data_IF_167609530542
#
_entry.id   IF_167609530542
#
_cell.length_a   1.000
_cell.length_b   1.000
_cell.length_c   1.000
_cell.angle_alpha   90.00
_cell.angle_beta   90.00
_cell.angle_gamma   90.00
#
_symmetry.space_group_name_H-M   'P 1'
#
loop_
_entity.id
_entity.type
_entity.pdbx_description
1 polymer ?
#
# COMPACT_ATOMS: atom_id res chain seq x y z
N UNK A 1 -11.35 22.49 21.44
CA UNK A 1 -11.39 21.59 22.63
C UNK A 1 -12.18 20.24 22.60
N UNK A 2 -11.33 19.15 22.53
CA UNK A 2 -11.05 18.39 21.67
C UNK A 2 -12.04 17.60 21.16
N UNK A 3 -12.77 16.97 20.27
CA UNK A 3 -14.29 16.38 20.20
C UNK A 3 -14.27 15.03 19.42
N UNK A 4 -13.15 14.13 19.87
CA UNK A 4 -13.80 12.98 19.70
C UNK A 4 -12.85 12.46 20.72
N UNK A 5 -13.35 10.81 20.95
CA UNK A 5 -12.48 10.09 22.15
C UNK A 5 -11.22 9.62 21.68
N UNK A 6 -10.54 9.21 20.92
CA UNK A 6 -9.04 9.18 20.59
C UNK A 6 -8.52 10.26 21.42
N UNK A 7 -8.44 11.31 21.01
CA UNK A 7 -7.96 13.00 21.12
C UNK A 7 -8.34 13.00 22.95
N UNK A 8 -9.03 12.67 23.69
CA UNK A 8 -9.17 12.16 24.93
C UNK A 8 -8.42 10.68 25.58
N UNK A 9 -8.14 10.00 24.88
CA UNK A 9 -7.34 8.91 25.88
C UNK A 9 -6.11 9.16 25.73
N UNK A 10 -5.36 9.94 24.62
CA UNK A 10 -3.84 9.75 24.73
C UNK A 10 -3.59 11.55 24.35
N UNK A 11 -4.07 12.62 24.85
CA UNK A 11 -3.71 14.00 24.63
C UNK A 11 -2.42 13.79 24.63
N UNK A 12 -1.75 14.66 23.60
CA UNK A 12 -1.91 16.44 23.34
C UNK A 12 -2.62 16.68 22.22
N UNK A 13 -2.97 17.70 22.10
CA UNK A 13 -3.20 18.40 20.32
C UNK A 13 -2.07 19.61 20.74
N UNK A 14 -1.44 19.49 19.93
CA UNK A 14 -0.58 21.04 19.94
C UNK A 14 0.07 21.14 18.42
N UNK A 15 -0.62 22.21 17.45
CA UNK A 15 -0.47 22.68 16.17
C UNK A 15 0.29 24.28 16.40
N UNK A 16 1.61 24.30 16.35
CA UNK A 16 2.36 26.09 16.48
C UNK A 16 2.17 26.57 15.25
N UNK A 17 0.95 26.45 14.52
CA UNK A 17 0.31 27.89 13.81
C UNK A 17 0.75 29.21 14.76
N UNK A 18 1.10 30.15 14.24
CA UNK A 18 1.26 31.13 14.56
C UNK A 18 0.05 31.91 14.94
N UNK A 19 -0.51 31.91 16.63
CA UNK A 19 -1.94 32.44 16.79
C UNK A 19 -1.61 34.24 17.00
N UNK A 20 -2.21 35.09 15.87
CA UNK A 20 -1.76 36.43 15.60
C UNK A 20 -3.32 36.65 15.91
N UNK A 21 -3.68 37.55 17.40
CA UNK A 21 -4.91 38.26 17.26
C UNK A 21 -4.20 40.06 17.13
N UNK A 22 -5.60 40.99 16.86
CA UNK A 22 -4.88 42.13 16.94
C UNK A 22 -5.98 42.47 18.28
N UNK A 23 -5.54 43.35 19.06
CA UNK A 23 -6.15 44.02 19.86
C UNK A 23 -5.33 45.48 20.21
N UNK A 24 -6.52 46.11 20.39
CA UNK A 24 -6.26 47.67 20.71
C UNK A 24 -5.30 47.75 19.54
N UNK A 25 -5.28 48.19 17.94
CA UNK A 25 -4.89 47.95 16.89
C UNK A 25 -2.98 47.44 17.46
N UNK A 26 -2.74 47.09 18.45
CA UNK A 26 -1.83 45.70 18.72
C UNK A 26 -1.55 44.12 17.93
N UNK A 27 -0.47 43.96 16.88
CA UNK A 27 -0.88 42.50 16.82
C UNK A 27 0.30 42.05 17.24
N UNK A 28 -0.42 40.71 18.13
CA UNK A 28 0.29 40.20 19.05
C UNK A 28 0.18 38.85 18.49
N UNK A 29 1.05 38.35 18.50
CA UNK A 29 2.06 37.03 17.70
C UNK A 29 2.45 35.48 19.36
N UNK A 30 1.48 35.06 19.37
CA UNK A 30 1.72 33.97 20.69
C UNK A 30 2.72 33.19 19.84
N UNK A 31 3.40 32.82 20.12
CA UNK A 31 4.56 32.10 20.08
C UNK A 31 5.09 31.48 21.42
N UNK A 32 4.84 29.92 20.86
CA UNK A 32 4.97 28.61 21.25
C UNK A 32 6.25 28.12 20.82
N UNK A 33 7.45 27.98 21.69
CA UNK A 33 8.55 26.85 20.85
C UNK A 33 8.13 25.69 21.21
N UNK A 34 8.81 25.45 19.92
CA UNK A 34 8.33 23.85 19.68
C UNK A 34 9.43 22.82 20.71
N UNK A 35 8.92 22.47 21.51
CA UNK A 35 9.82 21.81 23.07
C UNK A 35 10.13 20.41 22.84
N UNK A 36 10.01 19.76 21.27
CA UNK A 36 9.98 18.46 20.83
C UNK A 36 11.65 18.29 19.69
N UNK A 37 11.75 19.27 19.27
CA UNK A 37 12.81 18.70 18.47
C UNK A 37 14.16 18.82 19.24
N UNK A 38 14.12 19.11 20.23
CA UNK A 38 15.39 20.03 21.23
C UNK A 38 15.89 18.91 22.07
N UNK A 39 14.34 18.02 22.89
CA UNK A 39 14.87 17.13 23.85
C UNK A 39 15.06 15.29 23.48
N UNK A 40 15.49 15.61 22.04
CA UNK A 40 15.55 13.73 21.90
C UNK A 40 16.79 13.28 23.07
N UNK A 41 16.50 13.87 23.53
CA UNK A 41 18.19 13.40 25.37
C UNK A 41 17.06 12.62 25.76
N UNK A 42 15.61 13.18 26.35
CA UNK A 42 15.05 13.32 27.50
C UNK A 42 14.41 12.10 27.36
N UNK A 43 13.82 11.46 26.19
CA UNK A 43 13.36 10.04 26.30
C UNK A 43 11.76 10.39 27.05
N UNK A 44 11.50 11.35 26.80
CA UNK A 44 9.61 11.86 27.31
C UNK A 44 10.19 11.71 28.79
N UNK A 45 10.64 12.06 29.99
CA UNK A 45 10.44 11.96 31.38
C UNK A 45 10.92 13.41 31.21
N UNK A 46 11.31 14.64 30.69
CA UNK A 46 10.90 15.85 31.02
C UNK A 46 9.85 16.61 31.44
N UNK A 47 9.48 17.47 32.18
CA UNK A 47 8.46 18.14 32.65
C UNK A 47 8.94 19.93 32.37
N UNK A 48 8.21 20.27 31.10
CA UNK A 48 7.92 21.70 31.03
C UNK A 48 6.92 22.53 31.41
N UNK A 49 7.78 23.73 32.02
CA UNK A 49 5.87 24.63 32.39
C UNK A 49 6.75 25.79 31.97
N UNK A 50 6.02 26.63 31.26
CA UNK A 50 6.37 28.18 30.29
C UNK A 50 5.37 28.91 31.49
N UNK A 51 6.12 30.02 31.46
CA UNK A 51 5.70 31.65 32.57
C UNK A 51 5.20 32.21 31.43
N UNK A 52 4.63 33.06 31.03
CA UNK A 52 4.80 34.53 30.00
C UNK A 52 5.85 35.21 31.03
N UNK A 53 6.90 35.92 30.32
CA UNK A 53 8.21 37.12 31.04
C UNK A 53 7.70 38.22 30.71
N UNK A 54 7.27 38.63 29.61
CA UNK A 54 7.24 39.91 29.47
C UNK A 54 6.84 40.62 27.46
N UNK A 55 6.50 41.20 27.10
CA UNK A 55 6.19 41.95 25.46
C UNK A 55 7.67 42.62 25.39
N UNK A 56 7.84 42.05 24.38
CA UNK A 56 9.60 42.76 23.85
C UNK A 56 9.05 43.30 22.13
N UNK A 57 9.53 43.81 21.76
CA UNK A 57 9.65 44.91 20.20
C UNK A 57 9.79 43.64 19.70
N UNK A 58 9.41 43.85 18.26
CA UNK A 58 8.72 42.35 17.36
C UNK A 58 10.54 42.37 16.75
N UNK A 59 11.13 41.01 17.28
CA UNK A 59 12.40 40.34 16.94
C UNK A 59 12.67 40.28 15.50
N UNK A 60 11.57 40.51 14.29
CA UNK A 60 11.59 39.96 13.27
C UNK A 60 10.31 39.24 12.53
N UNK A 61 10.85 38.58 11.43
CA UNK A 61 10.15 37.90 10.69
C UNK A 61 10.17 36.13 11.10
N UNK A 62 9.11 35.51 11.23
CA UNK A 62 9.50 34.25 12.15
C UNK A 62 10.05 33.18 10.45
N UNK A 63 10.87 32.69 10.67
CA UNK A 63 11.12 31.70 9.34
C UNK A 63 10.41 30.22 9.76
N UNK A 64 9.08 30.47 8.53
CA UNK A 64 8.27 29.15 8.56
C UNK A 64 9.47 27.88 8.05
N UNK A 65 9.06 26.47 8.20
CA UNK A 65 9.55 25.47 7.38
C UNK A 65 9.27 26.08 5.64
N UNK A 66 10.03 25.64 5.14
CA UNK A 66 9.65 25.96 3.56
C UNK A 66 8.90 24.06 3.05
N UNK A 67 8.81 23.24 3.28
CA UNK A 67 7.90 21.76 3.31
C UNK A 67 6.68 21.74 3.83
N UNK A 68 5.74 21.10 3.27
CA UNK A 68 4.70 21.37 3.94
C UNK A 68 4.45 20.09 4.42
N UNK A 69 2.85 19.68 4.90
CA UNK A 69 2.73 18.18 5.84
C UNK A 69 2.10 16.85 4.48
N UNK A 70 2.24 16.11 5.20
CA UNK A 70 1.59 14.84 4.43
C UNK A 70 0.21 14.61 5.41
N UNK A 71 -0.89 14.69 5.15
CA UNK A 71 -1.96 14.72 6.25
C UNK A 71 -3.12 13.88 5.69
N UNK A 72 -3.59 12.72 6.87
CA UNK A 72 -4.47 11.66 6.24
C UNK A 72 -5.38 11.93 5.83
N UNK A 73 -6.45 11.13 4.63
CA UNK A 73 -7.62 11.90 3.61
C UNK A 73 -8.78 11.77 5.00
N UNK A 74 -8.81 10.59 5.48
CA UNK A 74 -9.49 9.72 5.88
C UNK A 74 -9.54 8.99 7.52
N UNK A 75 -10.66 9.01 8.04
CA UNK A 75 -10.40 8.07 9.44
C UNK A 75 -10.42 6.74 9.02
N UNK A 76 -9.13 6.26 9.98
CA UNK A 76 -8.99 4.71 10.01
C UNK A 76 -7.82 3.93 10.48
N UNK A 77 -7.49 2.78 10.24
CA UNK A 77 -6.20 2.12 10.36
C UNK A 77 -5.17 2.20 9.42
N UNK A 78 -3.97 2.29 10.10
CA UNK A 78 -2.67 2.49 8.66
C UNK A 78 -2.63 1.15 7.94
N UNK A 79 -2.16 1.06 7.01
CA UNK A 79 -1.35 0.02 6.62
C UNK A 79 -0.19 -0.13 5.48
N UNK A 80 1.00 -1.13 6.01
CA UNK A 80 2.00 -0.90 5.43
C UNK A 80 1.76 -0.99 3.71
N UNK A 81 0.66 -1.52 2.94
CA UNK A 81 0.71 -0.96 1.70
C UNK A 81 0.87 0.37 1.19
N UNK A 82 0.23 1.09 2.00
CA UNK A 82 -0.52 2.50 1.85
C UNK A 82 0.77 3.43 2.59
N UNK A 83 1.46 2.99 3.68
CA UNK A 83 2.34 3.48 4.02
C UNK A 83 3.87 3.43 3.29
N UNK A 84 3.86 2.42 2.38
CA UNK A 84 5.28 1.96 1.45
C UNK A 84 4.92 3.11 0.21
N UNK A 85 3.63 3.00 -0.34
CA UNK A 85 3.69 3.86 -2.11
C UNK A 85 3.57 5.68 -1.42
N UNK A 86 3.12 5.80 0.23
CA UNK A 86 3.48 7.42 0.44
C UNK A 86 4.82 7.59 1.04
N UNK A 87 6.07 6.62 1.35
CA UNK A 87 7.33 7.35 1.62
C UNK A 87 8.12 8.18 0.31
N UNK A 88 7.24 7.67 -0.78
CA UNK A 88 8.03 8.41 -2.27
C UNK A 88 7.40 9.99 -2.03
N UNK A 89 6.68 10.42 -0.95
CA UNK A 89 6.10 11.44 -1.34
C UNK A 89 6.49 12.23 -0.04
N UNK A 90 7.44 11.71 0.86
CA UNK A 90 8.15 12.38 1.97
C UNK A 90 8.35 11.52 3.31
N UNK A 91 8.90 12.03 4.63
CA UNK A 91 9.29 11.22 5.65
C UNK A 91 7.59 11.17 6.43
N UNK A 92 7.50 9.76 6.92
CA UNK A 92 5.97 9.77 7.14
C UNK A 92 6.67 9.47 9.40
N UNK A 93 5.71 9.81 10.03
CA UNK A 93 5.87 9.61 11.70
C UNK A 93 4.93 8.96 12.00
N UNK A 94 4.63 8.13 11.32
CA UNK A 94 3.81 6.65 11.98
C UNK A 94 4.08 5.34 11.08
N UNK A 95 4.51 4.08 11.61
CA UNK A 95 4.16 3.15 11.00
C UNK A 95 2.61 2.27 10.87
N UNK A 96 2.79 1.07 10.33
CA UNK A 96 1.44 0.31 10.01
C UNK A 96 0.87 -0.20 11.10
N UNK A 97 -0.49 -0.15 11.25
CA UNK A 97 -1.52 -0.35 12.38
C UNK A 97 -1.75 0.96 13.44
N UNK A 98 -1.59 2.03 12.92
CA UNK A 98 -1.66 3.21 13.86
C UNK A 98 -3.19 3.62 13.19
N UNK A 99 -4.24 3.79 14.41
CA UNK A 99 -5.25 4.82 13.71
C UNK A 99 -5.04 6.32 13.54
N UNK A 100 -5.68 6.81 12.95
CA UNK A 100 -5.57 8.01 12.64
C UNK A 100 -7.00 8.43 12.08
N UNK A 101 -7.14 9.76 12.36
CA UNK A 101 -7.84 10.41 11.74
C UNK A 101 -7.92 11.50 10.98
N UNK A 102 -9.18 11.38 9.89
CA UNK A 102 -8.87 12.79 8.72
C UNK A 102 -8.95 13.81 9.37
N UNK A 103 -7.49 14.29 8.91
CA UNK A 103 -6.89 15.81 8.60
C UNK A 103 -5.65 15.66 9.87
N UNK A 104 -5.54 14.13 9.84
CA UNK A 104 -4.14 14.04 11.08
C UNK A 104 -3.04 14.61 10.12
N UNK A 105 -2.05 15.02 10.48
CA UNK A 105 -0.61 15.35 9.93
C UNK A 105 0.11 13.55 10.55
N UNK A 106 0.48 13.12 9.45
CA UNK A 106 1.59 11.97 9.47
C UNK A 106 2.81 11.73 8.50
N UNK A 107 3.14 12.99 8.14
CA UNK A 107 4.54 13.17 7.92
C UNK A 107 5.07 14.51 7.41
N UNK A 108 6.27 14.96 6.80
CA UNK A 108 6.59 15.79 6.32
C UNK A 108 6.81 15.58 4.33
N UNK A 109 5.94 16.50 3.84
CA UNK A 109 6.10 16.29 2.60
C UNK A 109 7.11 17.22 1.86
N UNK A 110 8.10 16.67 0.72
CA UNK A 110 9.10 16.70 0.80
C UNK A 110 8.85 18.17 -0.42
N UNK A 111 7.69 19.00 -0.98
CA UNK A 111 7.46 19.87 -1.25
C UNK A 111 6.71 20.75 -0.46
N UNK A 112 6.34 22.24 -0.64
CA UNK A 112 6.09 23.21 -0.19
C UNK A 112 4.12 23.12 -0.52
N UNK A 113 3.42 22.77 0.42
CA UNK A 113 2.29 22.70 0.36
C UNK A 113 1.59 21.66 0.76
N UNK A 114 0.58 21.58 1.84
CA UNK A 114 0.07 20.26 2.10
C UNK A 114 -0.38 19.33 1.10
N UNK A 115 0.27 17.98 1.36
CA UNK A 115 -0.80 16.88 0.69
C UNK A 115 -1.36 15.84 1.17
N UNK A 116 -2.75 15.71 0.97
CA UNK A 116 -3.98 14.90 1.63
C UNK A 116 -3.55 13.43 0.38
N UNK A 117 -3.22 12.30 1.91
CA UNK A 117 -3.05 10.81 1.33
C UNK A 117 -4.09 10.12 1.92
N UNK A 118 -4.35 8.74 1.29
CA UNK A 118 -4.99 7.90 2.06
C UNK A 118 -4.06 6.65 2.47
N UNK A 119 -3.68 6.88 3.78
CA UNK A 119 -2.86 6.13 4.45
C UNK A 119 -3.45 4.58 4.91
N UNK A 120 -4.84 4.83 5.16
CA UNK A 120 -5.63 3.84 5.56
C UNK A 120 -6.02 2.75 4.39
N UNK A 121 -5.73 3.10 3.07
CA UNK A 121 -5.68 2.41 1.30
C UNK A 121 -5.38 0.81 2.00
N UNK A 122 -6.73 0.38 1.86
CA UNK A 122 -6.00 -1.13 1.50
C UNK A 122 -5.94 -1.79 -0.15
N UNK A 123 -4.97 -2.58 -0.24
CA UNK A 123 -4.70 -2.80 -1.51
C UNK A 123 -5.88 -3.33 -2.34
N UNK A 124 -6.89 -2.95 -3.19
CA UNK A 124 -7.95 -3.27 -3.80
C UNK A 124 -7.68 -4.41 -4.39
N UNK A 125 -7.40 -5.67 -3.62
CA UNK A 125 -7.72 -6.68 -3.64
C UNK A 125 -9.07 -8.02 -4.94
N UNK A 126 -7.99 -7.62 -5.70
CA UNK A 126 -8.15 -9.00 -6.57
C UNK A 126 -8.57 -10.40 -5.53
N UNK A 127 -7.39 -10.18 -4.94
CA UNK A 127 -7.30 -11.65 -3.59
C UNK A 127 -8.46 -11.21 -2.69
N UNK A 128 -9.15 -10.53 -2.56
CA UNK A 128 -10.96 -11.01 -1.98
C UNK A 128 -10.93 -12.62 -1.68
N UNK A 129 -10.93 -13.51 -2.52
CA UNK A 129 -10.51 -14.79 -3.27
C UNK A 129 -9.47 -15.15 -3.14
N UNK A 130 -8.84 -16.29 -1.74
CA UNK A 130 -7.69 -16.82 -2.23
C UNK A 130 -7.81 -18.05 -3.28
N UNK A 131 -7.95 -17.63 -4.58
CA UNK A 131 -8.38 -18.46 -5.72
C UNK A 131 -7.53 -18.56 -6.38
N UNK A 132 -7.01 -19.33 -7.37
CA UNK A 132 -5.66 -19.48 -8.12
C UNK A 132 -5.98 -19.77 -9.26
N UNK A 133 -5.51 -19.78 -10.47
CA UNK A 133 -5.68 -20.41 -11.84
C UNK A 133 -4.73 -21.15 -11.74
N UNK A 134 -4.91 -22.48 -12.28
CA UNK A 134 -4.07 -24.19 -12.23
C UNK A 134 -3.88 -24.06 -13.51
N UNK A 135 -2.51 -24.42 -13.81
CA UNK A 135 -2.02 -24.99 -15.61
C UNK A 135 -2.61 -26.82 -15.22
N UNK A 136 -3.50 -26.34 -16.04
CA UNK A 136 -3.92 -28.24 -16.78
C UNK A 136 -3.51 -29.19 -17.06
N UNK A 137 -2.34 -28.94 -17.87
CA UNK A 137 -1.37 -30.06 -17.94
C UNK A 137 -0.05 -28.83 -18.31
N UNK A 138 1.09 -29.86 -18.55
CA UNK A 138 2.52 -29.47 -18.56
C UNK A 138 2.87 -28.40 -20.22
N UNK A 139 3.64 -27.46 -20.42
CA UNK A 139 4.06 -27.08 -21.42
C UNK A 139 4.17 -25.91 -21.51
N UNK A 140 4.54 -25.43 -23.03
CA UNK A 140 5.05 -23.90 -22.82
C UNK A 140 3.97 -22.95 -23.00
N UNK A 141 3.76 -22.04 -22.70
CA UNK A 141 2.18 -21.14 -22.51
C UNK A 141 2.68 -20.00 -23.56
N UNK A 142 1.48 -19.60 -24.33
CA UNK A 142 0.90 -19.74 -25.88
C UNK A 142 -0.21 -17.93 -25.95
N UNK A 143 0.40 -16.99 -26.33
CA UNK A 143 0.03 -15.76 -26.06
C UNK A 143 -1.65 -15.35 -26.19
N UNK A 144 -1.90 -16.84 -27.57
CA UNK A 144 -3.01 -17.17 -27.34
C UNK A 144 -3.90 -17.64 -26.59
N UNK A 145 -3.93 -18.14 -25.50
CA UNK A 145 -4.04 -19.20 -24.41
C UNK A 145 -4.38 -18.12 -23.12
N UNK A 146 -2.92 -17.45 -23.01
CA UNK A 146 -2.82 -16.53 -22.02
C UNK A 146 -4.14 -15.04 -21.95
N UNK A 147 -4.20 -14.96 -23.30
CA UNK A 147 -5.30 -13.89 -23.60
C UNK A 147 -7.10 -13.97 -22.98
N UNK A 148 -6.88 -14.88 -23.37
CA UNK A 148 -8.55 -15.93 -23.16
C UNK A 148 -8.11 -15.67 -21.56
N UNK A 149 -7.41 -16.30 -20.78
CA UNK A 149 -6.92 -16.33 -19.48
C UNK A 149 -7.30 -14.31 -18.62
N UNK A 150 -6.32 -14.16 -18.83
CA UNK A 150 -6.31 -12.90 -18.29
C UNK A 150 -7.56 -11.97 -18.39
N UNK A 151 -8.74 -12.36 -18.90
CA UNK A 151 -10.15 -11.40 -18.93
C UNK A 151 -10.95 -12.38 -17.49
N UNK A 152 -10.20 -13.25 -16.75
CA UNK A 152 -10.56 -14.01 -15.32
C UNK A 152 -9.76 -14.06 -14.39
N UNK A 153 -9.00 -12.46 -14.17
CA UNK A 153 -8.12 -12.30 -12.93
C UNK A 153 -6.65 -12.07 -14.02
N UNK A 154 -5.70 -11.95 -13.13
CA UNK A 154 -4.51 -11.19 -13.23
C UNK A 154 -3.42 -12.65 -13.59
N UNK A 155 -2.36 -12.67 -14.17
CA UNK A 155 -1.68 -13.80 -14.66
C UNK A 155 0.00 -13.31 -13.98
N UNK A 156 0.40 -14.96 -13.70
CA UNK A 156 1.68 -14.37 -13.03
C UNK A 156 2.83 -14.62 -14.32
N UNK A 157 2.63 -15.03 -15.49
CA UNK A 157 3.93 -15.66 -16.91
C UNK A 157 3.03 -15.15 -17.86
N UNK A 158 4.05 -14.77 -18.58
CA UNK A 158 4.02 -14.31 -20.07
C UNK A 158 3.69 -15.73 -21.00
N UNK A 159 4.12 -15.05 -22.03
CA UNK A 159 4.22 -16.37 -23.32
C UNK A 159 5.34 -16.69 -23.39
N UNK A 160 5.38 -18.12 -23.66
CA UNK A 160 6.86 -18.64 -23.47
C UNK A 160 7.64 -19.31 -22.94
N UNK A 161 6.68 -19.62 -21.54
CA UNK A 161 7.06 -19.83 -19.79
C UNK A 161 6.48 -21.19 -19.96
N UNK A 162 7.23 -22.33 -19.58
CA UNK A 162 7.59 -23.53 -19.42
C UNK A 162 6.29 -23.65 -17.83
N UNK A 163 5.44 -24.63 -17.78
CA UNK A 163 4.78 -24.86 -16.86
C UNK A 163 4.37 -26.55 -16.81
N UNK A 164 4.39 -26.82 -15.44
CA UNK A 164 3.58 -28.04 -15.21
C UNK A 164 2.24 -28.10 -14.40
N UNK A 165 1.18 -29.02 -14.70
CA UNK A 165 0.18 -29.63 -13.99
C UNK A 165 -0.11 -28.93 -12.58
N UNK A 166 -0.55 -28.64 -12.42
CA UNK A 166 -1.07 -28.30 -10.82
C UNK A 166 -0.18 -26.88 -10.46
N UNK A 167 0.62 -26.64 -11.42
CA UNK A 167 1.62 -25.14 -10.99
C UNK A 167 0.40 -23.97 -10.84
N UNK A 168 0.14 -22.86 -10.04
CA UNK A 168 -0.32 -21.58 -10.31
C UNK A 168 0.06 -21.03 -10.71
N UNK A 169 -0.37 -20.11 -12.05
CA UNK A 169 -0.31 -19.18 -13.17
C UNK A 169 -1.05 -17.73 -12.65
N UNK A 170 -1.75 -17.68 -11.93
CA UNK A 170 -2.29 -16.74 -11.75
C UNK A 170 -3.64 -16.67 -10.44
N UNK A 171 -4.38 -15.29 -10.39
CA UNK A 171 -4.98 -15.22 -9.70
C UNK A 171 -6.80 -15.33 -9.77
N UNK A 172 -7.60 -15.94 -10.17
CA UNK A 172 -9.20 -15.95 -10.30
C UNK A 172 -9.53 -14.84 -9.38
N UNK A 173 -10.68 -13.98 -9.99
CA UNK A 173 -11.31 -13.45 -9.55
C UNK A 173 -12.48 -13.39 -9.05
N UNK A 174 -12.87 -14.72 -8.72
CA UNK A 174 -14.07 -15.32 -8.76
C UNK A 174 -13.28 -16.22 -6.84
N UNK A 175 -14.51 -16.67 -5.84
CA UNK A 175 -14.24 -18.03 -5.20
C UNK A 175 -13.89 -19.68 -6.13
N UNK A 176 -13.06 -20.13 -5.37
CA UNK A 176 -12.78 -20.98 -5.86
C UNK A 176 -11.69 -21.46 -7.30
N UNK A 177 -10.96 -22.42 -7.06
CA UNK A 177 -9.60 -22.21 -8.27
C UNK A 177 -10.45 -22.57 -9.75
N UNK A 178 -9.62 -22.19 -10.96
CA UNK A 178 -9.86 -22.48 -12.60
C UNK A 178 -8.75 -22.79 -12.76
N UNK A 179 -8.88 -24.18 -12.85
CA UNK A 179 -7.86 -25.23 -13.54
C UNK A 179 -8.02 -24.97 -15.31
N UNK A 180 -7.36 -24.49 -16.06
CA UNK A 180 -6.99 -23.88 -17.27
C UNK A 180 -5.79 -24.30 -17.85
N UNK A 181 -6.10 -24.49 -19.27
CA UNK A 181 -5.15 -24.69 -20.49
C UNK A 181 -4.17 -23.61 -20.97
N UNK A 182 -2.99 -22.75 -20.77
CA UNK A 182 -2.43 -22.36 -20.92
C UNK A 182 -1.55 -22.36 -21.95
N UNK A 183 -1.68 -23.96 -22.24
CA UNK A 183 -0.22 -23.80 -23.52
C UNK A 183 -1.08 -24.29 -24.75
N UNK A 184 -2.74 -24.18 -24.88
CA UNK A 184 -3.68 -24.17 -26.02
C UNK A 184 -3.20 -23.17 -27.24
N UNK A 185 -2.92 -24.04 -28.23
CA UNK A 185 -2.71 -23.39 -29.65
C UNK A 185 -3.58 -22.76 -30.27
N UNK A 186 -3.37 -21.97 -31.20
CA UNK A 186 -5.03 -21.33 -32.13
C UNK A 186 -5.15 -22.79 -32.83
N UNK A 187 -6.35 -23.24 -32.91
CA UNK A 187 -6.85 -24.48 -33.84
C UNK A 187 -7.31 -23.87 -35.08
N UNK A 188 -6.45 -24.69 -35.83
CA UNK A 188 -6.13 -24.34 -37.47
C UNK A 188 -8.03 -24.58 -37.82
N UNK A 189 -8.91 -23.20 -37.67
CA UNK A 189 -10.36 -23.58 -38.10
C UNK A 189 -10.95 -22.30 -38.92
N UNK A 190 -10.64 -22.85 -39.63
CA UNK A 190 -11.18 -21.52 -41.27
C UNK A 190 -9.74 -20.44 -41.60
N UNK A 191 -9.24 -20.67 -42.55
CA UNK A 191 -8.28 -20.10 -43.56
C UNK A 191 -9.08 -18.25 -43.86
N UNK A 192 -9.93 -18.30 -43.67
CA UNK A 192 -10.75 -16.60 -43.94
C UNK A 192 -10.86 -15.78 -43.10
N UNK A 193 -10.21 -16.06 -41.92
CA UNK A 193 -9.49 -14.62 -41.13
C UNK A 193 -8.28 -14.65 -40.51
N UNK A 194 -7.60 -14.08 -41.67
CA UNK A 194 -6.34 -14.15 -41.76
C UNK A 194 -5.93 -12.98 -41.43
N UNK A 195 -6.82 -12.00 -40.56
CA UNK A 195 -6.02 -10.86 -40.15
C UNK A 195 -4.91 -10.92 -39.09
N UNK A 196 -3.73 -10.92 -38.93
CA UNK A 196 -2.75 -11.21 -37.46
C UNK A 196 -3.52 -9.84 -36.38
N UNK A 197 -4.16 -10.84 -35.34
CA UNK A 197 -5.02 -10.44 -34.58
C UNK A 197 -3.78 -9.91 -33.59
N UNK A 198 -3.43 -8.87 -33.46
CA UNK A 198 -2.28 -8.53 -32.30
C UNK A 198 -3.22 -8.74 -30.80
N UNK A 199 -2.67 -9.83 -30.31
CA UNK A 199 -3.36 -10.36 -29.16
C UNK A 199 -2.89 -9.11 -28.20
N UNK A 200 -3.54 -8.44 -27.32
CA UNK A 200 -2.52 -7.69 -26.45
C UNK A 200 -2.78 -8.35 -24.86
N UNK A 201 -1.71 -8.19 -24.54
CA UNK A 201 -1.41 -9.26 -22.69
C UNK A 201 -1.49 -8.44 -22.16
N UNK A 202 -2.00 -8.44 -21.28
CA UNK A 202 -1.51 -7.87 -19.48
C UNK A 202 -0.29 -7.99 -19.05
N UNK A 203 0.37 -6.98 -18.40
CA UNK A 203 1.72 -7.45 -18.08
C UNK A 203 1.41 -8.59 -16.83
N UNK A 204 2.27 -9.31 -16.84
CA UNK A 204 2.45 -10.12 -15.45
C UNK A 204 2.64 -9.69 -14.62
N UNK A 205 1.47 -9.81 -13.13
CA UNK A 205 2.00 -9.60 -11.70
C UNK A 205 3.12 -10.35 -11.14
N UNK A 206 3.92 -9.79 -11.08
CA UNK A 206 5.52 -9.67 -10.25
C UNK A 206 4.93 -10.09 -9.14
N UNK A 207 5.49 -11.18 -8.40
CA UNK A 207 5.45 -11.25 -6.53
C UNK A 207 6.79 -11.61 -6.05
N UNK A 208 7.24 -11.10 -4.86
CA UNK A 208 7.98 -11.85 -4.11
C UNK A 208 7.85 -13.42 -3.11
N UNK A 209 8.73 -13.34 -2.52
CA UNK A 209 8.71 -14.78 -1.50
C UNK A 209 7.95 -14.17 -0.58
N UNK A 210 7.71 -13.35 -0.14
CA UNK A 210 6.73 -12.52 1.22
C UNK A 210 5.27 -12.57 0.46
N UNK A 211 5.33 -12.07 -0.89
CA UNK A 211 3.78 -12.72 -1.34
C UNK A 211 3.73 -13.76 -1.49
N UNK A 212 4.44 -14.71 -2.08
CA UNK A 212 3.84 -16.03 -2.02
C UNK A 212 3.47 -16.75 -0.53
N UNK A 213 4.33 -16.51 0.42
CA UNK A 213 3.83 -17.10 2.24
C UNK A 213 2.51 -16.72 2.53
N UNK A 214 2.19 -15.41 2.14
CA UNK A 214 0.84 -14.97 2.32
C UNK A 214 -0.39 -15.32 1.58
N UNK A 215 0.01 -15.93 0.19
CA UNK A 215 -1.09 -16.01 -0.72
C UNK A 215 -1.62 -17.32 -0.49
N UNK A 216 -0.65 -18.58 -0.18
CA UNK A 216 -0.76 -20.00 -0.03
C UNK A 216 -1.39 -20.39 1.02
N UNK A 217 -2.22 -21.34 0.55
CA UNK A 217 -2.94 -21.93 1.86
C UNK A 217 -2.47 -23.50 1.64
N UNK A 218 -3.19 -24.14 3.00
CA UNK A 218 -2.85 -25.73 3.43
C UNK A 218 -2.87 -26.53 2.32
N UNK A 219 -3.49 -26.30 0.88
CA UNK A 219 -3.03 -27.67 0.40
C UNK A 219 -2.17 -26.55 -0.62
N UNK A 220 -1.53 -25.98 -0.35
CA UNK A 220 -1.06 -25.30 -1.65
C UNK A 220 0.56 -25.61 -0.75
N UNK A 221 1.72 -25.34 -2.32
CA UNK A 221 3.39 -25.00 -1.51
C UNK A 221 3.86 -23.93 -2.60
N UNK A 222 4.59 -23.52 -2.14
CA UNK A 222 5.83 -22.45 -2.95
C UNK A 222 7.13 -23.45 -2.88
N UNK A 223 7.20 -23.48 -4.34
CA UNK A 223 8.51 -23.87 -5.07
C UNK A 223 9.55 -23.15 -5.12
N UNK A 224 10.68 -22.71 -4.10
CA UNK A 224 11.69 -21.98 -4.35
C UNK A 224 13.22 -22.83 -4.90
N UNK A 225 13.42 -21.90 -6.08
CA UNK A 225 14.95 -21.97 -6.32
C UNK A 225 15.71 -20.90 -6.30
N UNK A 226 17.30 -20.79 -6.53
CA UNK A 226 18.44 -20.10 -6.78
C UNK A 226 17.29 -18.79 -7.73
N UNK A 227 16.88 -19.42 -8.89
CA UNK A 227 16.49 -19.01 -10.25
C UNK A 227 15.09 -18.63 -10.15
N UNK A 228 14.03 -18.97 -9.37
CA UNK A 228 13.05 -19.12 -9.78
C UNK A 228 12.06 -19.26 -7.91
N UNK A 229 11.09 -18.56 -7.85
CA UNK A 229 10.01 -18.52 -7.06
C UNK A 229 8.85 -19.09 -7.63
N UNK A 230 7.96 -20.51 -7.27
CA UNK A 230 6.76 -20.84 -8.15
C UNK A 230 5.77 -21.12 -6.84
N UNK A 231 4.55 -21.27 -7.13
CA UNK A 231 3.68 -21.56 -6.85
C UNK A 231 2.52 -22.90 -6.81
N UNK A 232 2.27 -23.84 -6.63
CA UNK A 232 1.77 -25.06 -6.77
C UNK A 232 0.82 -25.65 -6.02
N UNK A 233 -0.53 -26.36 -6.23
CA UNK A 233 -1.19 -27.38 -5.66
C UNK A 233 -0.80 -28.56 -5.06
N UNK A 234 -0.94 -28.81 -3.68
CA UNK A 234 -0.39 -30.08 -2.99
C UNK A 234 -1.55 -30.85 -3.91
N UNK A 235 -0.94 -32.13 -4.49
CA UNK A 235 -2.03 -32.99 -4.91
C UNK A 235 -1.86 -34.30 -3.76
N UNK A 236 -0.85 -34.66 -2.85
CA UNK A 236 -0.36 -35.34 -2.02
C UNK A 236 -1.76 -35.08 -0.77
N UNK A 237 -2.30 -33.80 -0.52
CA UNK A 237 -2.98 -33.26 0.61
C UNK A 237 -4.33 -33.39 -0.19
N UNK A 238 -4.55 -32.51 -0.98
CA UNK A 238 -5.82 -32.56 -1.71
C UNK A 238 -6.96 -34.02 -1.96
N UNK A 239 -5.95 -35.17 -1.82
CA UNK A 239 -6.36 -36.37 -1.61
C UNK A 239 -7.19 -36.75 -0.10
N UNK A 240 -6.79 -36.25 0.87
CA UNK A 240 -7.03 -36.07 1.96
C UNK A 240 -8.21 -35.67 2.51
N UNK A 241 -8.64 -34.86 1.71
CA UNK A 241 -9.96 -34.10 2.53
C UNK A 241 -11.41 -34.86 1.94
N UNK A 242 -11.37 -35.59 1.08
CA UNK A 242 -12.45 -36.03 0.51
C UNK A 242 -12.59 -37.76 1.53
#
# INVERSE_FOLDING_TARGET
MDSNDLERERGITILSKNTSITYNDTKINIIDTPGHSDFGASRGTAVLNTIFDEYGPRAGDISTRDLGSLVAFEDGTTTSYALSSSQGRGQLFIGPGVNVYKGQPVGIHQRPGDLSLNVCKKKDSLYVYKSFKVAFEDGTTTSYALSSSQGRGQLFIGPGVDVYKGQIVGIHQRPGDLSLNVCKKKGATNIRSKKEQTVVLDTPLDYSLDDCIEYVQEDELVEITPQSIRMCKNLKMAKKAR
#
